data_IF_431293852444
#
_entry.id   IF_431293852444
#
_cell.length_a   1.000
_cell.length_b   1.000
_cell.length_c   1.000
_cell.angle_alpha   90.00
_cell.angle_beta   90.00
_cell.angle_gamma   90.00
#
_symmetry.space_group_name_H-M   'P 1'
#
loop_
_entity.id
_entity.type
_entity.pdbx_description
1 polymer ?
#
# COMPACT_ATOMS: atom_id res chain seq x y z
N UNK A 1 -2.61 22.67 10.53
CA UNK A 1 -3.51 22.07 9.72
C UNK A 1 -4.02 20.64 9.83
N UNK A 2 -4.87 20.01 9.84
CA UNK A 2 -4.56 18.27 10.17
C UNK A 2 -4.00 17.32 9.06
N UNK A 3 -2.67 16.51 9.36
CA UNK A 3 -2.34 15.69 8.57
C UNK A 3 -3.39 14.78 7.98
N UNK A 4 -3.81 14.52 6.87
CA UNK A 4 -4.41 12.82 6.08
C UNK A 4 -3.40 12.10 6.55
N UNK A 5 -3.79 10.84 6.95
CA UNK A 5 -2.70 9.69 7.34
C UNK A 5 -4.01 8.75 5.35
N UNK A 6 -3.02 7.97 5.14
CA UNK A 6 -3.47 7.29 3.66
C UNK A 6 -2.43 6.20 3.82
N UNK A 7 -2.99 4.90 3.83
CA UNK A 7 -2.50 3.63 3.59
C UNK A 7 -3.03 3.26 1.68
N UNK A 8 -1.81 3.17 1.45
CA UNK A 8 -1.95 2.59 0.28
C UNK A 8 -1.13 1.47 -0.03
N UNK A 9 -2.04 0.44 -0.92
CA UNK A 9 -1.16 -0.93 -1.29
C UNK A 9 -0.99 -1.18 -2.76
N UNK A 10 0.23 -1.52 -3.65
CA UNK A 10 -0.10 -0.78 -4.99
C UNK A 10 1.15 -2.31 -5.30
N UNK A 11 1.12 -3.73 -5.64
CA UNK A 11 1.56 -5.05 -5.31
C UNK A 11 2.23 -5.16 -6.42
N UNK A 12 2.13 -3.91 -7.72
CA UNK A 12 2.37 -4.55 -9.25
C UNK A 12 3.17 -3.10 -9.89
N UNK A 13 3.92 -2.63 -11.05
CA UNK A 13 4.38 -1.83 -11.17
C UNK A 13 2.99 -1.12 -11.93
N UNK A 14 2.03 -1.43 -12.48
CA UNK A 14 1.17 -0.60 -12.88
C UNK A 14 0.37 -0.09 -11.75
N UNK A 15 -0.40 -0.82 -10.67
CA UNK A 15 -0.16 -0.17 -9.38
C UNK A 15 0.37 1.38 -9.00
N UNK A 16 1.83 0.56 -9.34
CA UNK A 16 2.42 1.76 -8.29
C UNK A 16 2.68 3.23 -9.23
N UNK A 17 2.46 2.83 -10.80
CA UNK A 17 2.34 4.13 -11.88
C UNK A 17 0.55 4.95 -11.32
N UNK A 18 0.08 4.05 -11.58
CA UNK A 18 -1.70 4.30 -10.96
C UNK A 18 -1.41 5.61 -10.25
N UNK A 19 -1.21 4.92 -9.08
CA UNK A 19 -1.12 5.59 -7.63
C UNK A 19 -0.18 6.52 -7.43
N UNK A 20 1.37 6.92 -7.99
CA UNK A 20 1.72 7.94 -8.64
C UNK A 20 1.04 9.06 -9.09
N UNK A 21 0.51 8.76 -9.76
CA UNK A 21 0.14 9.70 -10.21
C UNK A 21 -1.35 10.26 -9.39
N UNK A 22 -2.46 9.74 -8.86
CA UNK A 22 -2.89 10.40 -7.72
C UNK A 22 -2.46 11.04 -6.80
N UNK A 23 -1.25 10.67 -6.06
CA UNK A 23 -0.15 11.32 -5.54
C UNK A 23 0.23 12.39 -5.51
N UNK A 24 0.39 13.01 -6.95
CA UNK A 24 0.80 14.04 -7.57
C UNK A 24 -0.61 14.84 -7.76
N UNK A 25 -1.65 14.08 -7.67
CA UNK A 25 -2.70 15.09 -7.81
C UNK A 25 -2.81 15.90 -6.59
N UNK A 26 -2.67 14.68 -5.38
CA UNK A 26 -3.01 15.18 -3.75
C UNK A 26 -2.40 16.41 -3.68
N UNK A 27 -0.81 16.17 -4.03
CA UNK A 27 0.32 16.95 -3.69
C UNK A 27 -0.24 18.38 -3.68
N UNK A 28 -1.10 18.85 -4.83
CA UNK A 28 -1.12 20.52 -5.16
C UNK A 28 -2.91 20.65 -4.74
N UNK A 29 -3.37 20.07 -3.50
CA UNK A 29 -4.74 20.41 -3.30
C UNK A 29 -4.56 21.18 -1.79
N UNK A 30 -3.72 21.78 -1.55
CA UNK A 30 -3.11 22.24 -0.26
C UNK A 30 -3.56 21.89 0.99
N UNK A 31 -3.58 20.23 1.31
CA UNK A 31 -3.86 19.69 2.04
C UNK A 31 -2.64 18.67 2.37
N UNK A 32 -2.10 18.45 3.89
CA UNK A 32 -0.93 17.72 4.17
C UNK A 32 -1.45 16.38 4.38
N UNK A 33 -1.05 15.55 3.80
CA UNK A 33 -0.86 13.89 3.38
C UNK A 33 0.42 13.20 4.42
N UNK A 34 0.16 11.88 4.80
CA UNK A 34 1.02 11.01 5.21
C UNK A 34 0.77 10.04 4.41
N UNK A 35 1.74 9.70 3.71
CA UNK A 35 1.30 8.31 2.95
C UNK A 35 2.30 7.09 3.28
N UNK A 36 1.23 5.89 3.74
CA UNK A 36 2.05 5.13 4.20
C UNK A 36 1.49 3.26 3.45
N UNK A 37 2.21 2.38 3.68
CA UNK A 37 1.99 1.23 3.50
C UNK A 37 2.99 0.67 2.14
N UNK A 38 2.78 -0.11 1.32
CA UNK A 38 3.01 -0.89 0.34
C UNK A 38 2.75 -0.05 -1.42
N UNK A 39 4.61 0.12 -2.07
CA UNK A 39 4.25 0.71 -3.22
C UNK A 39 5.45 0.87 -3.56
N UNK A 40 6.17 1.11 -5.22
CA UNK A 40 7.29 0.47 -5.93
C UNK A 40 8.26 2.02 -5.19
N UNK A 41 9.17 2.30 -6.90
CA UNK A 41 9.89 3.83 -6.48
C UNK A 41 9.17 5.01 -7.02
N UNK A 42 7.95 4.41 -7.93
CA UNK A 42 8.09 6.06 -8.21
C UNK A 42 6.46 6.35 -7.20
N UNK A 43 6.00 5.37 -6.73
CA UNK A 43 5.16 5.95 -5.01
C UNK A 43 6.08 6.87 -3.81
N UNK A 44 7.20 5.84 -4.04
CA UNK A 44 8.30 6.36 -2.73
C UNK A 44 9.12 7.75 -3.01
N UNK A 45 8.85 8.18 -4.27
CA UNK A 45 9.43 9.35 -4.94
C UNK A 45 8.61 10.69 -4.47
N UNK A 46 7.20 9.74 -4.48
CA UNK A 46 6.06 11.17 -3.94
C UNK A 46 5.89 11.30 -2.41
N UNK A 47 6.74 10.35 -1.69
CA UNK A 47 6.47 10.74 -0.42
C UNK A 47 6.07 9.22 0.30
N UNK A 48 6.02 8.07 -0.29
CA UNK A 48 5.22 7.03 0.57
C UNK A 48 6.22 6.21 1.34
N UNK A 49 6.04 6.08 2.62
CA UNK A 49 6.95 5.57 3.44
C UNK A 49 6.50 3.59 3.74
N UNK A 50 7.38 2.93 2.66
CA UNK A 50 7.18 1.81 2.63
C UNK A 50 7.01 0.80 4.14
N UNK A 51 5.99 -0.47 4.00
CA UNK A 51 6.00 -0.74 4.99
C UNK A 51 6.97 -2.03 4.63
N UNK A 52 6.92 -3.02 3.38
CA UNK A 52 7.18 -3.99 2.57
C UNK A 52 8.55 -3.50 1.51
N UNK A 53 9.47 -3.94 1.17
CA UNK A 53 10.35 -3.93 0.21
C UNK A 53 9.42 -4.39 -0.96
N UNK A 54 9.14 -3.34 -1.58
CA UNK A 54 8.40 -3.50 -3.53
C UNK A 54 8.49 -4.73 -4.28
N UNK A 55 9.95 -5.35 -4.48
CA UNK A 55 10.47 -6.24 -5.27
C UNK A 55 9.74 -7.51 -4.54
N UNK A 56 9.63 -7.82 -3.36
CA UNK A 56 9.01 -8.99 -2.82
C UNK A 56 7.88 -9.22 -3.51
N UNK A 57 7.03 -8.18 -3.58
CA UNK A 57 5.57 -8.37 -4.10
C UNK A 57 5.69 -8.57 -5.76
N UNK A 58 6.67 -7.83 -6.27
CA UNK A 58 6.33 -7.40 -7.63
C UNK A 58 6.84 -8.58 -8.85
N UNK A 59 7.62 -9.66 -7.89
CA UNK A 59 7.95 -10.67 -8.86
C UNK A 59 7.39 -11.86 -8.46
N UNK A 60 6.35 -11.70 -7.21
CA UNK A 60 5.09 -12.95 -7.26
C UNK A 60 4.42 -13.33 -8.33
N UNK A 61 4.24 -14.32 -9.36
CA UNK A 61 3.62 -14.74 -9.82
C UNK A 61 2.31 -15.57 -9.04
N UNK A 62 1.30 -15.93 -9.29
CA UNK A 62 0.02 -16.49 -8.92
C UNK A 62 0.58 -17.81 -8.60
N UNK A 63 1.05 -18.36 -8.75
CA UNK A 63 1.45 -20.03 -8.10
C UNK A 63 2.71 -19.33 -6.97
N UNK A 64 3.32 -18.41 -7.26
CA UNK A 64 4.03 -18.26 -6.10
C UNK A 64 3.32 -17.70 -4.64
N UNK A 65 2.37 -16.95 -4.85
CA UNK A 65 1.50 -16.53 -4.22
C UNK A 65 1.17 -17.88 -2.94
N UNK A 66 0.86 -18.54 -3.70
CA UNK A 66 0.87 -20.03 -3.34
C UNK A 66 1.53 -20.78 -2.18
N UNK A 67 2.50 -20.54 -2.58
CA UNK A 67 4.20 -21.01 -2.13
C UNK A 67 4.94 -20.07 -1.19
N UNK A 68 4.40 -18.92 -1.50
CA UNK A 68 4.77 -17.83 -0.35
C UNK A 68 3.35 -17.20 0.61
N UNK A 69 2.41 -18.47 1.01
CA UNK A 69 1.42 -18.10 1.94
C UNK A 69 1.53 -17.72 3.03
N UNK A 70 2.83 -18.35 4.03
CA UNK A 70 3.16 -17.61 5.28
C UNK A 70 4.03 -15.88 5.21
N UNK A 71 4.58 -15.53 4.14
CA UNK A 71 4.88 -14.28 3.86
C UNK A 71 3.59 -13.50 3.68
N UNK A 72 2.31 -14.02 3.21
CA UNK A 72 1.08 -13.22 3.31
C UNK A 72 0.88 -13.24 4.52
N UNK A 73 0.46 -14.08 5.06
CA UNK A 73 -0.35 -14.11 6.07
C UNK A 73 0.38 -13.25 6.97
N UNK A 74 1.95 -13.37 7.20
CA UNK A 74 2.41 -12.38 7.69
C UNK A 74 2.27 -10.58 7.52
N UNK A 75 2.37 -10.64 6.03
CA UNK A 75 2.38 -8.90 5.67
C UNK A 75 0.48 -8.80 6.47
N UNK A 76 -0.39 -9.72 6.05
CA UNK A 76 -1.15 -9.39 7.09
C UNK A 76 -1.49 -8.93 8.66
N UNK A 77 -1.16 -9.61 8.81
CA UNK A 77 -0.27 -9.24 10.30
C UNK A 77 -0.02 -8.24 10.45
N UNK A 78 1.17 -7.65 10.13
CA UNK A 78 1.36 -6.60 10.04
C UNK A 78 0.82 -5.19 9.41
N UNK A 79 -0.04 -5.42 8.48
CA UNK A 79 -0.26 -4.45 7.99
C UNK A 79 -2.33 -3.84 9.08
N UNK A 80 -2.90 -5.56 9.79
CA UNK A 80 -3.83 -5.52 10.86
C UNK A 80 -2.55 -4.14 12.50
N UNK A 81 -1.67 -4.59 12.31
CA UNK A 81 -0.87 -3.80 13.60
C UNK A 81 -0.73 -2.66 13.57
N UNK A 82 -0.11 -2.09 12.10
CA UNK A 82 -0.21 -1.03 11.15
C UNK A 82 -1.81 0.05 11.42
N UNK A 83 -2.60 -0.46 11.31
CA UNK A 83 -4.15 0.08 11.11
C UNK A 83 -4.27 0.59 12.82
N UNK A 84 -4.18 -0.18 13.48
CA UNK A 84 -4.36 -0.41 15.00
C UNK A 84 -3.63 0.59 15.61
N UNK A 85 -2.25 0.64 15.01
CA UNK A 85 -1.44 1.91 15.68
C UNK A 85 -1.36 3.06 15.01
N UNK A 86 -1.83 3.50 13.59
CA UNK A 86 -1.93 4.49 12.59
C UNK A 86 -3.40 5.31 12.48
N UNK A 87 -4.06 4.23 12.84
CA UNK A 87 -5.54 4.70 12.26
C UNK A 87 -5.48 5.32 11.04
N UNK A 88 -5.52 4.84 9.51
CA UNK A 88 -5.42 5.74 8.48
C UNK A 88 -6.90 6.21 8.31
N UNK A 89 -6.70 7.51 7.78
CA UNK A 89 -8.21 8.11 7.24
C UNK A 89 -8.91 7.70 5.86
N UNK A 90 -7.54 7.03 5.41
CA UNK A 90 -8.11 6.53 3.97
C UNK A 90 -6.93 5.22 3.34
N UNK A 91 -7.71 4.33 2.82
CA UNK A 91 -7.04 3.36 2.51
C UNK A 91 -7.53 2.81 0.69
N UNK A 92 -6.31 2.92 -0.03
CA UNK A 92 -6.53 2.96 -1.39
C UNK A 92 -5.80 1.81 -1.22
N UNK A 93 -6.19 0.82 -2.33
CA UNK A 93 -5.82 -0.85 -2.61
C UNK A 93 -5.90 -0.55 -4.31
N UNK A 94 -4.38 -0.92 -4.77
CA UNK A 94 -4.59 -0.93 -6.61
C UNK A 94 -3.79 -2.97 -6.71
N UNK A 95 -4.81 -3.02 -8.05
CA UNK A 95 -4.22 -4.11 -8.59
C UNK A 95 -3.43 -5.54 -7.58
N UNK A 96 -3.68 -5.90 -6.79
CA UNK A 96 -3.71 -7.14 -6.16
C UNK A 96 -4.91 -7.69 -5.56
N UNK A 97 -6.16 -8.51 -6.08
CA UNK A 97 -7.06 -8.68 -5.82
C UNK A 97 -7.40 -9.17 -4.65
N UNK A 98 -6.48 -10.63 -4.34
CA UNK A 98 -6.60 -11.30 -3.04
C UNK A 98 -6.43 -10.61 -1.79
N UNK A 99 -4.93 -10.45 -1.59
CA UNK A 99 -4.82 -9.63 -0.19
C UNK A 99 -5.27 -8.18 -0.25
N UNK A 100 -5.63 -7.33 -1.50
CA UNK A 100 -6.44 -6.25 -1.11
C UNK A 100 -7.70 -6.46 -0.80
N UNK A 101 -8.72 -7.30 -0.96
CA UNK A 101 -9.83 -7.86 -0.61
C UNK A 101 -9.70 -8.01 1.12
N UNK A 102 -8.54 -9.05 1.46
CA UNK A 102 -8.38 -9.11 2.99
C UNK A 102 -8.20 -7.89 3.53
N UNK A 103 -7.60 -7.11 3.17
CA UNK A 103 -6.93 -5.58 3.46
C UNK A 103 -8.07 -4.80 3.93
N UNK A 104 -9.19 -4.53 2.66
CA UNK A 104 -10.50 -4.26 2.94
C UNK A 104 -11.21 -4.29 3.93
N UNK A 105 -11.04 -5.93 4.66
CA UNK A 105 -12.26 -6.64 5.66
C UNK A 105 -11.57 -6.01 6.05
N UNK A 106 -9.94 -5.99 6.81
CA UNK A 106 -9.69 -5.72 8.21
C UNK A 106 -9.85 -4.22 8.25
N UNK A 107 -9.81 -3.65 7.37
CA UNK A 107 -10.31 -1.90 7.94
C UNK A 107 -11.62 -1.58 8.09
#
# INVERSE_FOLDING_TARGET
MKEITIFWLAGESSGDLHCELVMKALAVDGKRYRHIGIGGPKMQAQGLNPLFPFQRFAVMGFVEVIKHLAFFIKVQQRIRKLFEKEKPDLVILADYPGLNMRVAHIA
#
